data_IF_604348655633
#
_entry.id   IF_604348655633
#
_cell.length_a   1.000
_cell.length_b   1.000
_cell.length_c   1.000
_cell.angle_alpha   90.00
_cell.angle_beta   90.00
_cell.angle_gamma   90.00
#
_symmetry.space_group_name_H-M   'P 1'
#
loop_
_entity.id
_entity.type
_entity.pdbx_description
1 polymer ?
#
# COMPACT_ATOMS: atom_id res chain seq x y z
N UNK A 1 -0.34 -4.90 7.78
CA UNK A 1 0.50 -4.26 7.38
C UNK A 1 1.68 -4.91 7.32
N UNK A 2 2.57 -5.16 5.96
CA UNK A 2 3.63 -5.29 5.82
C UNK A 2 5.00 -4.73 6.09
N UNK A 3 6.06 -5.50 6.57
CA UNK A 3 7.30 -5.40 6.95
C UNK A 3 8.44 -5.82 6.19
N UNK A 4 8.84 -5.18 5.15
CA UNK A 4 10.10 -5.59 4.41
C UNK A 4 11.25 -4.87 4.81
N UNK A 5 12.08 -5.79 5.26
CA UNK A 5 13.25 -5.27 6.33
C UNK A 5 14.46 -6.13 6.00
N UNK A 6 15.71 -6.53 5.47
CA UNK A 6 16.62 -7.11 5.39
C UNK A 6 17.35 -7.34 6.92
N UNK A 7 16.98 -7.13 7.47
CA UNK A 7 18.08 -7.08 8.66
C UNK A 7 17.04 -7.80 9.52
N UNK A 8 17.06 -8.90 10.51
CA UNK A 8 16.51 -9.27 11.13
C UNK A 8 16.27 -8.70 12.62
N UNK A 9 17.57 -8.25 13.34
CA UNK A 9 16.91 -7.21 14.30
C UNK A 9 16.11 -6.36 14.16
N UNK A 10 16.09 -5.27 13.39
CA UNK A 10 15.67 -4.17 12.83
C UNK A 10 14.05 -4.33 12.58
N UNK A 11 13.98 -5.35 11.94
CA UNK A 11 12.58 -6.14 11.89
C UNK A 11 12.03 -6.45 12.45
N UNK A 12 12.52 -7.06 14.36
CA UNK A 12 11.93 -7.69 14.65
C UNK A 12 11.71 -6.40 15.86
N UNK A 13 12.55 -5.38 15.73
CA UNK A 13 12.19 -4.04 16.69
C UNK A 13 11.07 -3.65 16.43
N UNK A 14 11.06 -3.09 14.95
CA UNK A 14 10.43 -2.74 14.41
C UNK A 14 8.72 -2.97 14.25
N UNK A 15 8.55 -4.43 14.68
CA UNK A 15 7.41 -5.16 14.58
C UNK A 15 6.84 -5.42 15.73
N UNK A 16 7.94 -5.16 17.11
CA UNK A 16 7.77 -5.08 18.40
C UNK A 16 6.73 -3.56 18.28
N UNK A 17 7.45 -2.95 18.37
CA UNK A 17 7.15 -1.77 18.39
C UNK A 17 5.70 -1.23 17.59
N UNK A 18 5.46 -1.91 16.70
CA UNK A 18 4.20 -1.11 16.28
C UNK A 18 3.29 -2.61 16.95
N UNK A 19 3.40 -4.14 17.51
CA UNK A 19 2.31 -4.93 18.09
C UNK A 19 2.45 -4.13 19.49
N UNK A 20 3.37 -3.15 19.96
CA UNK A 20 2.75 -2.51 21.58
C UNK A 20 1.34 -1.85 21.04
N UNK A 21 1.22 -0.87 19.99
CA UNK A 21 -0.02 -0.49 20.04
C UNK A 21 -1.48 -1.01 19.26
N UNK A 22 -1.25 -2.07 19.39
CA UNK A 22 -1.58 -3.46 19.28
C UNK A 22 -3.36 -3.16 17.80
N UNK A 23 -2.55 -2.39 16.57
CA UNK A 23 -3.41 -1.43 15.84
C UNK A 23 -3.31 -1.68 14.78
N UNK A 24 -1.98 -2.38 14.21
CA UNK A 24 -1.83 -3.28 13.14
C UNK A 24 -1.46 -4.84 13.13
N UNK A 25 -1.75 -5.58 12.35
CA UNK A 25 -1.86 -6.84 11.90
C UNK A 25 -0.55 -6.78 10.47
N UNK A 26 0.46 -6.62 11.54
CA UNK A 26 2.06 -6.96 11.02
C UNK A 26 2.67 -8.46 10.60
N UNK A 27 3.35 -8.70 9.30
CA UNK A 27 3.96 -9.84 9.15
C UNK A 27 4.89 -9.03 8.37
N UNK A 28 6.26 -9.90 8.37
CA UNK A 28 7.43 -9.52 8.30
C UNK A 28 8.20 -10.69 6.69
N UNK A 29 9.27 -10.15 5.84
CA UNK A 29 9.70 -10.42 5.07
C UNK A 29 11.13 -9.56 4.79
N UNK A 30 12.49 -10.50 4.36
CA UNK A 30 13.69 -10.14 4.23
C UNK A 30 13.96 -9.51 3.18
N UNK A 31 12.98 -9.74 1.90
CA UNK A 31 13.04 -9.33 1.23
C UNK A 31 11.89 -9.22 -0.15
N UNK A 32 11.96 -8.35 -1.04
CA UNK A 32 10.53 -8.02 -2.41
C UNK A 32 10.51 -9.50 -2.81
N UNK A 33 11.52 -10.32 -3.09
CA UNK A 33 11.52 -11.79 -3.62
C UNK A 33 10.18 -12.77 -2.94
N UNK A 34 10.53 -12.58 -1.46
CA UNK A 34 9.15 -13.56 -1.00
C UNK A 34 7.86 -12.61 -0.51
N UNK A 35 8.03 -11.27 -1.18
CA UNK A 35 6.67 -10.76 -1.48
C UNK A 35 5.86 -11.23 -2.57
N UNK A 36 6.53 -11.25 -3.90
CA UNK A 36 6.11 -12.28 -4.34
C UNK A 36 5.50 -13.47 -4.90
N UNK A 37 6.65 -14.10 -4.02
CA UNK A 37 6.02 -15.96 -3.37
C UNK A 37 5.09 -16.26 -2.50
N UNK A 38 4.47 -14.69 -2.31
CA UNK A 38 2.99 -14.90 -1.80
C UNK A 38 2.96 -14.59 -0.07
N UNK A 39 2.61 -13.99 0.46
CA UNK A 39 2.18 -14.03 1.98
C UNK A 39 0.70 -14.45 1.84
N UNK A 40 0.66 -16.27 1.55
CA UNK A 40 -0.52 -16.26 0.98
C UNK A 40 -1.92 -15.74 1.58
N UNK A 41 -2.61 -15.65 0.74
CA UNK A 41 -4.14 -14.86 0.46
C UNK A 41 -3.83 -13.59 1.50
N UNK A 42 -2.75 -13.08 1.73
CA UNK A 42 -3.11 -11.92 2.83
C UNK A 42 -2.34 -10.31 2.00
N UNK A 43 -3.12 -9.74 2.09
CA UNK A 43 -3.40 -8.21 1.83
C UNK A 43 -2.92 -7.62 2.53
N UNK A 44 -1.57 -6.70 2.42
CA UNK A 44 -1.41 -6.11 3.73
C UNK A 44 -1.84 -4.55 3.04
N UNK A 45 -2.41 -3.60 4.03
CA UNK A 45 -3.45 -2.53 3.58
C UNK A 45 -2.11 -1.19 3.22
N UNK A 46 -1.03 -1.34 3.94
CA UNK A 46 0.67 -0.26 3.71
C UNK A 46 1.80 -1.34 3.85
N UNK A 47 2.69 -0.93 3.18
CA UNK A 47 3.83 -1.61 3.36
C UNK A 47 5.17 -0.47 3.95
N UNK A 48 6.11 -1.10 4.74
CA UNK A 48 7.09 -0.64 5.34
C UNK A 48 8.24 -1.00 4.73
N UNK A 49 9.38 -0.42 3.86
CA UNK A 49 10.16 -1.26 3.06
C UNK A 49 11.73 -0.11 3.21
N UNK A 50 12.42 -1.27 3.83
CA UNK A 50 13.96 -0.44 3.97
C UNK A 50 14.42 -0.33 2.68
N UNK A 51 14.41 1.10 2.62
CA UNK A 51 15.13 1.70 1.64
C UNK A 51 16.62 0.71 0.74
N UNK A 52 17.38 0.06 1.43
CA UNK A 52 17.96 -0.50 0.65
C UNK A 52 17.50 -1.83 -0.36
N UNK A 53 16.34 -2.35 0.12
CA UNK A 53 16.09 -3.23 -0.56
C UNK A 53 15.20 -2.56 -1.56
N UNK A 54 14.91 -1.37 -1.75
CA UNK A 54 14.27 -0.57 -2.73
C UNK A 54 15.27 -0.20 -3.79
N UNK A 55 16.80 -0.17 -3.42
CA UNK A 55 17.57 0.22 -4.96
C UNK A 55 18.03 -1.43 -5.46
N UNK A 56 18.22 -2.51 -4.69
CA UNK A 56 18.31 -3.48 -5.67
C UNK A 56 17.28 -4.85 -5.88
N UNK A 57 16.08 -4.54 -5.34
CA UNK A 57 14.99 -5.35 -5.73
C UNK A 57 14.06 -4.84 -6.65
N UNK A 58 12.92 -6.03 -7.17
CA UNK A 58 11.70 -5.52 -8.33
C UNK A 58 11.00 -4.67 -7.30
N UNK A 59 10.55 -3.55 -7.44
CA UNK A 59 9.95 -2.62 -6.68
C UNK A 59 7.85 -3.21 -7.33
N UNK A 60 8.18 -3.60 -8.14
CA UNK A 60 6.59 -3.43 -8.66
C UNK A 60 5.88 -5.19 -7.73
N UNK A 61 6.80 -5.67 -6.88
CA UNK A 61 5.99 -6.48 -6.03
C UNK A 61 4.96 -5.72 -4.90
N UNK A 62 5.26 -4.36 -5.14
CA UNK A 62 4.80 -3.90 -4.26
C UNK A 62 3.64 -3.15 -4.51
N UNK A 63 2.28 -4.05 -4.67
CA UNK A 63 1.06 -3.17 -4.89
C UNK A 63 0.08 -2.51 -4.51
N UNK A 64 0.68 -2.50 -3.04
CA UNK A 64 0.14 -1.96 -1.86
C UNK A 64 0.85 -0.07 -1.41
N UNK A 65 -0.02 1.02 -0.88
CA UNK A 65 0.67 1.80 -0.44
C UNK A 65 2.13 1.86 0.31
N UNK A 66 3.09 2.34 -0.13
CA UNK A 66 4.31 2.13 0.55
C UNK A 66 5.31 3.07 1.09
N UNK A 67 5.84 2.60 2.02
CA UNK A 67 6.65 3.87 2.79
C UNK A 67 7.95 3.25 2.65
N UNK A 68 8.87 4.70 2.45
CA UNK A 68 10.09 3.96 2.76
C UNK A 68 10.58 4.14 3.66
N UNK A 69 11.45 3.68 4.72
CA UNK A 69 12.49 3.66 5.62
C UNK A 69 13.68 3.99 5.37
N UNK A 70 14.37 5.71 4.96
CA UNK A 70 16.16 5.58 4.52
C UNK A 70 16.47 6.30 5.75
N UNK A 71 17.45 6.55 5.69
CA UNK A 71 18.65 7.44 7.07
C UNK A 71 18.90 8.53 6.11
N UNK A 72 18.48 9.34 5.27
CA UNK A 72 18.78 10.52 4.96
C UNK A 72 16.83 10.65 4.06
N UNK A 73 16.95 12.20 4.02
CA UNK A 73 16.22 12.93 3.09
C UNK A 73 16.09 12.91 1.68
N UNK A 74 17.42 13.13 0.86
CA UNK A 74 17.91 12.90 -0.49
C UNK A 74 17.30 11.31 -0.68
N UNK A 75 17.76 10.38 -0.44
CA UNK A 75 17.54 8.94 -0.76
C UNK A 75 16.37 8.27 -0.25
N UNK A 76 15.55 9.34 0.93
CA UNK A 76 14.02 8.93 1.20
C UNK A 76 13.17 9.10 -0.06
N UNK A 77 13.46 10.48 -0.51
CA UNK A 77 12.65 10.92 -1.12
C UNK A 77 12.38 9.99 -2.54
N UNK A 78 14.18 9.83 -3.02
CA UNK A 78 14.28 9.34 -4.17
C UNK A 78 13.93 7.70 -4.43
N UNK A 79 13.79 6.89 -3.50
CA UNK A 79 13.66 5.72 -3.63
C UNK A 79 12.33 5.74 -3.10
N UNK A 80 11.31 6.40 -2.77
CA UNK A 80 10.16 6.61 -2.70
C UNK A 80 9.21 6.56 -3.95
N UNK A 81 10.08 7.73 -4.38
CA UNK A 81 9.54 7.88 -6.40
C UNK A 81 9.41 6.69 -7.43
N UNK A 82 10.53 5.75 -6.76
CA UNK A 82 10.97 4.35 -8.02
C UNK A 82 9.27 3.39 -7.45
N UNK A 83 8.78 3.56 -6.43
CA UNK A 83 7.86 2.49 -6.15
C UNK A 83 6.11 3.17 -6.71
N UNK A 84 5.98 2.00 -7.50
CA UNK A 84 4.46 2.29 -8.11
C UNK A 84 3.54 2.87 -7.15
N UNK A 85 3.57 2.29 -6.00
CA UNK A 85 2.49 2.68 -5.02
C UNK A 85 2.78 3.36 -4.08
N UNK A 86 4.38 4.66 -3.94
CA UNK A 86 5.27 5.09 -2.87
C UNK A 86 4.42 6.18 -2.57
N UNK A 87 4.70 6.29 -1.11
CA UNK A 87 3.20 7.25 -0.61
C UNK A 87 4.77 8.13 0.86
N UNK A 88 5.63 8.29 0.14
CA UNK A 88 6.46 9.17 1.01
C UNK A 88 7.77 8.05 1.35
N UNK A 89 8.57 8.57 2.28
CA UNK A 89 9.75 8.00 3.48
C UNK A 89 9.95 8.92 4.90
N UNK A 90 9.98 7.30 5.66
CA UNK A 90 10.48 7.89 7.00
C UNK A 90 11.95 7.68 7.03
N UNK A 91 12.07 8.89 8.16
CA UNK A 91 14.14 8.30 8.52
C UNK A 91 13.79 6.99 9.72
N UNK A 92 14.74 6.31 9.25
CA UNK A 92 15.09 4.89 10.52
C UNK A 92 14.92 4.89 11.94
N UNK A 93 15.20 6.32 12.59
CA UNK A 93 15.03 6.78 13.72
C UNK A 93 13.66 7.31 14.26
N UNK A 94 13.19 7.68 13.07
CA UNK A 94 11.66 7.90 13.61
C UNK A 94 11.08 7.89 14.75
N UNK A 95 10.39 8.16 15.60
CA UNK A 95 9.98 7.80 16.72
C UNK A 95 8.49 7.23 16.26
N UNK A 96 7.75 6.89 17.42
CA UNK A 96 6.62 5.96 17.45
C UNK A 96 5.69 6.67 16.50
N UNK A 97 5.65 8.56 16.92
CA UNK A 97 4.58 9.73 16.57
C UNK A 97 4.57 9.38 14.85
N UNK A 98 6.22 9.54 14.44
CA UNK A 98 6.25 9.88 13.05
C UNK A 98 5.55 8.73 12.49
N UNK A 99 5.85 7.80 12.82
CA UNK A 99 5.47 6.47 12.48
C UNK A 99 4.52 6.36 12.38
N UNK A 100 3.44 6.90 13.53
CA UNK A 100 1.52 6.25 13.20
C UNK A 100 1.36 7.67 12.27
N UNK A 101 1.85 9.31 12.22
CA UNK A 101 1.20 10.05 11.21
C UNK A 101 1.96 10.09 10.20
N UNK A 102 3.07 8.91 9.84
CA UNK A 102 3.48 8.30 8.02
C UNK A 102 2.42 7.29 7.61
N UNK A 103 1.61 6.65 8.68
CA UNK A 103 1.16 5.34 8.43
C UNK A 103 -0.44 5.68 8.00
N UNK A 104 -0.84 6.82 8.66
CA UNK A 104 -2.18 7.36 8.51
C UNK A 104 -2.04 8.22 7.43
N UNK A 105 -1.22 8.83 6.70
CA UNK A 105 -0.88 9.66 6.02
C UNK A 105 -1.22 8.90 5.02
N UNK A 106 -0.23 7.89 4.64
CA UNK A 106 -0.42 6.54 3.85
C UNK A 106 -1.61 6.28 3.41
N UNK A 107 -2.53 5.72 4.40
CA UNK A 107 -3.88 4.87 4.32
C UNK A 107 -5.05 6.23 3.49
N UNK A 108 -4.87 7.47 4.25
CA UNK A 108 -5.89 7.93 3.93
C UNK A 108 -5.40 8.41 2.32
N UNK A 109 -4.52 9.01 1.53
CA UNK A 109 -4.07 9.06 0.43
C UNK A 109 -4.31 7.65 -0.69
N UNK A 110 -4.52 6.68 0.07
CA UNK A 110 -5.19 5.70 -1.34
C UNK A 110 -6.28 5.40 -1.05
N UNK A 111 -7.12 5.67 0.07
CA UNK A 111 -8.84 5.97 -0.98
C UNK A 111 -9.09 7.07 -1.21
N UNK A 112 -7.94 7.94 -1.83
CA UNK A 112 -8.51 8.83 -2.80
C UNK A 112 -8.50 8.11 -4.01
N UNK A 113 -8.15 7.00 -4.77
CA UNK A 113 -8.04 6.19 -5.63
C UNK A 113 -8.67 6.23 -6.55
N UNK A 114 -9.92 6.86 -6.97
CA UNK A 114 -10.63 7.07 -7.89
C UNK A 114 -11.19 8.89 -8.09
N UNK A 115 -10.96 8.98 -8.79
CA UNK A 115 -11.43 10.84 -9.35
C UNK A 115 -12.91 10.77 -9.21
N UNK A 116 -13.71 10.98 -9.14
CA UNK A 116 -15.10 11.49 -8.75
C UNK A 116 -15.64 11.53 -10.07
N UNK A 117 -15.04 11.85 -10.48
CA UNK A 117 -15.47 12.11 -12.38
C UNK A 117 -15.51 10.76 -12.60
N UNK A 118 -14.96 9.48 -12.75
CA UNK A 118 -14.25 8.49 -13.22
C UNK A 118 -15.63 7.32 -12.72
N UNK A 119 -15.79 7.72 -10.84
CA UNK A 119 -16.56 7.04 -10.51
C UNK A 119 -18.03 7.66 -10.80
N UNK A 120 -18.11 8.55 -11.25
CA UNK A 120 -19.73 9.56 -11.81
C UNK A 120 -19.79 8.26 -12.85
N UNK A 121 -18.83 8.18 -13.62
CA UNK A 121 -19.03 7.83 -15.75
C UNK A 121 -19.20 6.45 -15.51
N UNK A 122 -18.90 5.64 -14.46
CA UNK A 122 -18.77 4.39 -14.17
C UNK A 122 -20.32 4.03 -13.59
N UNK A 123 -20.95 4.56 -13.08
CA UNK A 123 -22.35 4.82 -12.34
C UNK A 123 -23.07 5.08 -13.53
N UNK A 124 -22.87 5.81 -14.26
CA UNK A 124 -24.28 6.28 -15.27
C UNK A 124 -23.89 5.55 -16.39
N UNK A 125 -22.70 4.74 -16.49
CA UNK A 125 -22.58 3.48 -17.50
C UNK A 125 -23.57 2.13 -17.06
N UNK A 126 -23.40 1.87 -15.77
CA UNK A 126 -24.20 0.92 -15.41
C UNK A 126 -25.63 1.00 -15.22
N UNK A 127 -26.04 2.32 -15.15
CA UNK A 127 -27.24 2.61 -14.73
C UNK A 127 -27.58 2.59 -16.04
N UNK A 128 -27.09 3.32 -17.44
CA UNK A 128 -27.54 3.04 -18.48
C UNK A 128 -27.64 1.46 -19.25
N UNK A 129 -27.04 0.61 -18.89
CA UNK A 129 -27.28 -0.48 -18.66
C UNK A 129 -28.17 -1.41 -18.12
N UNK A 130 -28.49 -0.93 -17.25
CA UNK A 130 -29.89 -1.48 -16.14
C UNK A 130 -31.01 -1.01 -17.19
N UNK A 131 -30.92 0.32 -17.57
CA UNK A 131 -32.32 0.84 -18.26
C UNK A 131 -32.38 -0.51 -19.67
N UNK A 132 -31.10 -0.47 -20.27
CA UNK A 132 -31.20 -1.09 -21.47
C UNK A 132 -31.65 -2.42 -21.41
N UNK A 133 -31.31 -3.17 -20.33
CA UNK A 133 -31.44 -4.39 -20.23
C UNK A 133 -33.18 -4.68 -19.49
N UNK A 134 -33.72 -3.67 -18.54
CA UNK A 134 -34.87 -3.90 -18.78
C UNK A 134 -36.05 -3.44 -20.15
N UNK A 135 -35.57 -1.90 -20.91
CA UNK A 135 -35.92 -2.29 -22.02
C UNK A 135 -36.24 -3.40 -23.05
N UNK A 136 -35.32 -4.03 -23.16
CA UNK A 136 -35.12 -5.54 -23.81
C UNK A 136 -36.03 -6.87 -23.04
N UNK A 137 -36.23 -6.54 -22.00
CA UNK A 137 -36.92 -7.28 -21.20
C UNK A 137 -38.15 -7.42 -20.78
N UNK A 138 -38.82 -6.23 -21.22
CA UNK A 138 -40.49 -5.83 -21.54
C UNK A 138 -40.62 -6.17 -22.70
N UNK A 139 -39.37 -5.75 -23.29
CA UNK A 139 -40.23 -5.81 -24.95
C UNK A 139 -40.66 -7.06 -25.71
N UNK A 140 -39.44 -8.12 -24.81
CA UNK A 140 -39.47 -9.59 -24.89
C UNK A 140 -40.35 -10.40 -24.53
N UNK A 141 -41.23 -9.76 -23.44
CA UNK A 141 -42.21 -10.18 -22.66
C UNK A 141 -43.63 -9.65 -22.69
N UNK A 142 -43.92 -8.65 -23.74
CA UNK A 142 -45.19 -7.89 -24.22
C UNK A 142 -45.32 -8.93 -25.62
#
# INVERSE_FOLDING_TARGET
MLLVVGHPGIGAGLEALLRIEERYDTRRVQSLEQVRAGVDGWTADVALVDGVLVEVGRTEALAMPTIVLSGNAMDGARLASRLPAGRGWLRKDATADDLRRGIERALVRSRRGVPPRVALLVLLLLALAIIATLIVSVIARG
#
